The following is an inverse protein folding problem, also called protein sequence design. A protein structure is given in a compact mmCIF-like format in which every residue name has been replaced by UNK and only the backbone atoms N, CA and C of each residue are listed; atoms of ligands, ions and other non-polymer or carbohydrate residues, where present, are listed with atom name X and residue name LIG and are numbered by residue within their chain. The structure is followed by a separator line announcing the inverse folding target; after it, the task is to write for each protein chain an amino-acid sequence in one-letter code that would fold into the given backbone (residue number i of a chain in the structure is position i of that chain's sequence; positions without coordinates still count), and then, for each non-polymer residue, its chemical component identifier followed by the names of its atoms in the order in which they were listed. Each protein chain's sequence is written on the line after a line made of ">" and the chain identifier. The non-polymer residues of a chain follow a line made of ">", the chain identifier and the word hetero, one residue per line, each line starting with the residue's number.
data_IF_293872668809
#
_entry.id   IF_293872668809
#
_cell.length_a   1.000
_cell.length_b   1.000
_cell.length_c   1.000
_cell.angle_alpha   90.00
_cell.angle_beta   90.00
_cell.angle_gamma   90.00
#
_symmetry.space_group_name_H-M   'P 1'
#
loop_
_entity.id
_entity.type
_entity.pdbx_description
1 polymer ?
#
# COMPACT_ATOMS: atom_id res chain seq x y z
N UNK A 1 24.90 7.85 21.74
CA UNK A 1 25.54 8.45 20.49
C UNK A 1 24.59 9.87 20.22
N UNK A 2 25.21 11.18 20.52
CA UNK A 2 24.29 12.56 20.23
C UNK A 2 24.87 12.28 18.76
N UNK A 3 23.94 12.13 17.79
CA UNK A 3 23.99 12.05 15.92
C UNK A 3 23.53 13.50 15.81
N UNK A 4 23.27 14.41 16.93
CA UNK A 4 22.90 16.06 16.20
C UNK A 4 22.96 16.80 17.28
N UNK A 5 23.88 16.61 18.30
CA UNK A 5 23.59 17.77 19.77
C UNK A 5 24.61 19.38 19.47
N UNK A 6 25.05 19.09 17.96
CA UNK A 6 25.95 19.94 17.91
C UNK A 6 26.39 20.51 16.32
N UNK A 7 24.87 20.40 15.50
CA UNK A 7 24.88 20.72 14.07
C UNK A 7 25.10 21.75 13.98
N UNK A 8 26.24 22.46 13.59
CA UNK A 8 25.94 23.46 12.85
C UNK A 8 25.90 23.90 11.00
N UNK A 9 24.77 24.75 10.54
CA UNK A 9 24.70 24.96 9.27
C UNK A 9 25.56 25.68 9.05
N UNK A 10 26.02 25.39 7.70
CA UNK A 10 26.99 26.87 6.97
C UNK A 10 26.40 27.55 6.43
N UNK A 11 25.09 28.24 6.19
CA UNK A 11 24.35 29.11 6.46
C UNK A 11 22.28 28.85 7.00
N UNK A 12 22.07 29.86 7.35
CA UNK A 12 20.89 29.55 7.02
C UNK A 12 20.15 28.90 8.75
N UNK A 13 18.86 28.75 8.90
CA UNK A 13 18.54 28.50 10.14
C UNK A 13 18.04 26.81 10.26
N UNK A 14 18.63 26.23 11.14
CA UNK A 14 18.47 24.83 11.13
C UNK A 14 17.24 24.06 10.83
N UNK A 15 16.39 23.52 9.65
CA UNK A 15 15.21 23.20 9.13
C UNK A 15 14.76 22.03 10.33
N UNK A 16 16.00 21.39 11.29
CA UNK A 16 15.48 20.38 12.04
C UNK A 16 15.85 20.26 13.52
N UNK A 17 15.24 19.60 14.46
CA UNK A 17 15.61 20.07 15.83
C UNK A 17 16.95 19.49 16.09
N UNK A 18 17.69 20.85 16.74
CA UNK A 18 18.94 20.65 17.27
C UNK A 18 19.74 20.19 18.68
N UNK A 19 18.24 19.55 19.55
CA UNK A 19 18.85 19.23 20.54
C UNK A 19 18.04 17.68 20.82
N UNK A 20 18.39 17.01 20.07
CA UNK A 20 17.97 15.61 19.91
C UNK A 20 19.15 14.52 20.61
N UNK A 21 18.57 13.37 21.80
CA UNK A 21 19.55 13.14 22.48
C UNK A 21 19.76 11.35 22.00
N UNK A 22 18.46 11.03 22.45
CA UNK A 22 18.27 9.72 21.50
C UNK A 22 16.90 9.51 21.27
N UNK A 23 16.02 8.59 20.95
CA UNK A 23 14.78 8.42 20.11
C UNK A 23 13.69 8.69 21.44
N UNK A 24 14.12 7.92 23.17
CA UNK A 24 13.18 8.12 24.50
C UNK A 24 13.29 9.74 24.82
N UNK A 25 14.63 10.49 24.09
CA UNK A 25 14.57 11.49 25.12
C UNK A 25 15.18 12.76 24.07
N UNK A 26 14.03 13.76 23.93
CA UNK A 26 13.95 15.04 23.26
C UNK A 26 14.07 14.70 21.94
N UNK A 27 13.51 13.49 21.38
CA UNK A 27 13.21 13.02 19.97
C UNK A 27 11.86 13.60 19.90
N UNK A 28 12.20 15.13 18.77
CA UNK A 28 10.22 15.59 18.46
C UNK A 28 9.25 14.36 17.88
N UNK A 29 8.37 14.93 18.28
CA UNK A 29 6.80 14.41 17.35
C UNK A 29 6.78 14.28 15.87
N UNK A 30 6.28 13.39 15.64
CA UNK A 30 6.66 13.76 14.04
C UNK A 30 6.19 14.36 13.46
N UNK A 31 6.67 15.01 11.95
CA UNK A 31 6.18 16.38 11.44
C UNK A 31 4.82 16.32 11.19
N UNK A 32 4.14 15.60 10.84
CA UNK A 32 2.79 15.30 10.13
C UNK A 32 1.82 15.71 11.74
N UNK A 33 2.23 14.90 12.90
CA UNK A 33 1.50 15.03 13.65
C UNK A 33 1.80 16.70 14.44
N UNK A 34 3.11 17.21 14.50
CA UNK A 34 3.08 18.53 15.04
C UNK A 34 2.43 19.72 14.51
N UNK A 35 2.49 19.28 13.20
CA UNK A 35 2.06 20.54 12.36
C UNK A 35 0.40 20.40 12.21
N UNK A 36 -0.09 19.70 12.82
CA UNK A 36 -1.87 18.81 12.23
C UNK A 36 -1.92 18.61 11.36
N UNK A 37 -0.62 17.90 10.26
CA UNK A 37 -1.34 18.32 8.94
C UNK A 37 -2.14 17.73 8.38
N UNK A 38 -2.84 18.20 7.67
CA UNK A 38 -4.36 17.14 6.39
C UNK A 38 -3.70 16.54 5.53
N UNK A 39 -4.40 15.64 5.18
CA UNK A 39 -3.86 14.76 3.70
C UNK A 39 -5.19 15.51 2.88
N UNK A 40 -4.30 15.93 1.70
CA UNK A 40 -4.93 16.42 1.01
C UNK A 40 -5.69 16.28 -0.28
N UNK A 41 -5.90 14.71 0.14
CA UNK A 41 -6.70 13.47 -0.80
C UNK A 41 -8.25 14.22 -0.90
N UNK A 42 -8.74 14.08 -2.14
CA UNK A 42 -9.80 14.82 -2.10
C UNK A 42 -11.24 13.71 -2.41
N UNK A 43 -10.53 12.38 -2.17
CA UNK A 43 -11.91 11.18 -2.05
C UNK A 43 -12.30 11.02 -0.97
N UNK A 44 -13.37 10.71 -0.96
CA UNK A 44 -14.16 10.50 0.50
C UNK A 44 -14.57 9.63 1.41
N UNK A 45 -13.17 8.66 1.28
CA UNK A 45 -13.59 7.33 2.31
C UNK A 45 -13.29 7.63 3.42
N UNK A 46 -14.40 6.80 4.69
CA UNK A 46 -14.70 6.84 5.74
C UNK A 46 -14.51 5.16 6.07
N UNK A 47 -13.56 5.63 7.20
CA UNK A 47 -12.80 4.74 7.33
C UNK A 47 -14.01 3.81 8.58
N UNK A 48 -14.78 5.12 9.46
CA UNK A 48 -15.39 4.36 10.39
C UNK A 48 -16.89 3.08 10.14
N UNK A 49 -17.22 3.41 9.01
CA UNK A 49 -18.24 3.06 8.07
C UNK A 49 -17.88 2.33 7.98
N UNK A 50 -16.17 1.67 7.47
CA UNK A 50 -16.34 0.64 6.71
C UNK A 50 -15.51 -0.47 7.72
N UNK A 51 -14.96 -0.35 8.82
CA UNK A 51 -15.10 -1.06 9.87
C UNK A 51 -16.05 -1.31 10.82
N UNK A 52 -17.34 -0.66 10.78
CA UNK A 52 -18.65 -1.29 11.27
C UNK A 52 -18.96 -2.76 11.61
N UNK A 53 -19.47 -2.98 12.22
CA UNK A 53 -20.65 -4.41 12.58
C UNK A 53 -21.29 -4.47 11.40
N UNK A 54 -21.47 -5.06 10.95
CA UNK A 54 -23.49 -5.55 10.68
C UNK A 54 -23.26 -4.58 8.54
N UNK A 55 -22.52 -4.53 8.34
CA UNK A 55 -22.24 -4.49 7.29
C UNK A 55 -22.82 -5.22 6.11
N UNK A 56 -23.40 -4.80 5.21
CA UNK A 56 -23.89 -6.26 3.90
C UNK A 56 -22.85 -6.46 3.42
N UNK A 57 -22.35 -8.15 3.09
CA UNK A 57 -21.51 -8.72 2.31
C UNK A 57 -21.72 -9.25 1.68
N UNK A 58 -21.31 -10.48 0.95
CA UNK A 58 -22.08 -11.13 -0.45
C UNK A 58 -23.22 -12.08 0.11
N UNK A 59 -24.06 -12.45 -0.59
CA UNK A 59 -25.40 -12.85 -0.40
C UNK A 59 -26.29 -11.89 0.90
N UNK A 60 -26.08 -11.00 0.88
CA UNK A 60 -26.95 -9.93 2.11
C UNK A 60 -26.46 -10.30 3.65
N UNK A 61 -25.16 -11.07 3.40
CA UNK A 61 -24.64 -11.99 4.94
C UNK A 61 -24.41 -10.03 6.07
N UNK A 62 -24.24 -10.57 7.04
CA UNK A 62 -23.67 -9.37 8.00
C UNK A 62 -22.58 -9.74 7.99
N UNK A 63 -21.16 -8.72 8.09
CA UNK A 63 -20.13 -8.49 8.00
C UNK A 63 -19.37 -7.81 8.34
N UNK A 64 -17.83 -7.98 8.94
CA UNK A 64 -17.20 -6.95 9.61
C UNK A 64 -15.56 -6.78 8.95
N UNK A 65 -15.39 -6.03 8.28
CA UNK A 65 -14.17 -5.84 7.56
C UNK A 65 -13.18 -5.68 8.90
N UNK A 66 -11.84 -6.00 8.63
CA UNK A 66 -10.65 -6.00 8.82
C UNK A 66 -9.72 -5.20 7.93
N UNK A 67 -8.61 -4.43 8.53
CA UNK A 67 -7.89 -3.86 8.44
C UNK A 67 -7.56 -4.37 6.50
N UNK A 68 -6.73 -5.69 6.73
CA UNK A 68 -6.18 -6.46 5.81
C UNK A 68 -7.15 -6.39 4.61
N UNK A 69 -8.45 -6.51 4.98
CA UNK A 69 -9.74 -6.67 3.73
C UNK A 69 -9.49 -5.64 2.81
N UNK A 70 -8.78 -4.53 2.71
CA UNK A 70 -8.38 -3.33 2.03
C UNK A 70 -6.80 -3.02 1.96
N UNK A 71 -6.55 -2.87 2.64
CA UNK A 71 -4.69 -3.47 2.66
C UNK A 71 -3.75 -4.43 2.60
N UNK A 72 -4.26 -5.08 1.26
CA UNK A 72 -3.53 -6.15 0.91
C UNK A 72 -2.00 -6.47 1.01
N UNK A 73 -1.18 -7.29 0.68
CA UNK A 73 0.10 -7.53 0.57
C UNK A 73 0.20 -7.78 -0.76
N UNK A 74 1.52 -7.87 -0.91
CA UNK A 74 1.73 -7.94 -2.83
C UNK A 74 1.58 -9.82 -2.23
N UNK A 75 1.64 -9.84 -1.41
CA UNK A 75 1.33 -12.00 -1.55
C UNK A 75 0.00 -12.58 -1.98
N UNK A 76 -1.02 -11.64 -1.27
CA UNK A 76 -2.46 -11.40 -1.64
C UNK A 76 -2.86 -10.84 -3.24
N UNK A 77 -2.02 -9.98 -3.83
CA UNK A 77 -2.26 -9.83 -4.95
C UNK A 77 -2.55 -11.11 -6.14
N UNK A 78 -3.81 -11.22 -6.75
CA UNK A 78 -4.74 -12.41 -6.78
C UNK A 78 -5.36 -12.98 -6.61
N UNK A 79 -5.60 -12.99 -5.03
CA UNK A 79 -6.06 -13.83 -4.36
C UNK A 79 -7.87 -12.86 -4.52
N UNK A 80 -9.04 -14.32 -4.71
CA UNK A 80 -10.30 -13.10 -4.49
C UNK A 80 -10.78 -12.65 -2.85
N UNK A 81 -11.22 -11.44 -3.20
CA UNK A 81 -11.65 -10.91 -2.04
C UNK A 81 -12.32 -11.20 -1.54
N UNK A 82 -12.07 -12.00 -0.21
CA UNK A 82 -13.36 -12.19 0.78
C UNK A 82 -14.69 -11.83 0.90
N UNK A 83 -14.45 -10.83 1.27
CA UNK A 83 -16.05 -10.17 0.79
C UNK A 83 -16.41 -9.87 -0.57
N UNK A 84 -16.04 -10.15 -2.07
CA UNK A 84 -15.80 -9.73 -3.48
C UNK A 84 -17.16 -10.20 -3.65
N UNK A 85 -17.92 -9.50 -4.44
CA UNK A 85 -18.93 -10.50 -5.39
C UNK A 85 -18.03 -10.70 -6.25
N UNK A 86 -19.01 -12.21 -6.77
CA UNK A 86 -18.46 -13.37 -7.55
C UNK A 86 -19.20 -13.31 -9.40
N UNK A 87 -19.88 -11.92 -9.46
CA UNK A 87 -20.60 -12.18 -10.88
C UNK A 87 -20.21 -10.82 -11.44
N UNK A 88 -19.25 -10.10 -11.23
CA UNK A 88 -18.85 -9.10 -11.77
C UNK A 88 -17.47 -8.94 -12.59
N UNK A 89 -17.48 -9.39 -13.81
CA UNK A 89 -16.38 -9.72 -14.69
C UNK A 89 -15.96 -8.21 -15.27
N UNK A 90 -14.83 -8.06 -14.55
CA UNK A 90 -13.82 -6.36 -15.44
C UNK A 90 -14.49 -6.41 -16.64
N UNK A 91 -14.71 -5.01 -17.42
CA UNK A 91 -14.81 -4.75 -18.75
C UNK A 91 -13.11 -4.19 -18.70
N UNK A 92 -12.20 -5.58 -18.76
CA UNK A 92 -10.50 -5.02 -18.64
C UNK A 92 -10.06 -3.80 -19.75
N UNK A 93 -9.60 -3.06 -18.83
CA UNK A 93 -8.46 -2.45 -19.41
C UNK A 93 -7.41 -2.00 -18.16
N UNK A 94 -6.55 -2.88 -18.07
CA UNK A 94 -5.49 -2.29 -17.18
C UNK A 94 -4.71 -1.72 -17.93
N UNK A 95 -5.32 -0.44 -17.74
CA UNK A 95 -4.38 1.45 -18.09
C UNK A 95 -3.72 1.33 -16.35
N UNK A 96 -2.34 0.99 -16.64
CA UNK A 96 -1.67 1.26 -15.48
C UNK A 96 -2.14 2.73 -15.01
N UNK A 97 -2.95 2.87 -13.95
CA UNK A 97 -3.73 4.21 -13.66
C UNK A 97 -2.29 5.84 -13.84
N UNK A 98 -2.11 6.17 -14.77
CA UNK A 98 -1.27 6.99 -14.18
C UNK A 98 -0.78 7.93 -13.19
N UNK A 99 -1.98 8.26 -12.44
CA UNK A 99 -2.17 9.21 -11.53
C UNK A 99 -1.94 8.66 -10.15
N UNK A 100 -1.77 6.86 -10.06
CA UNK A 100 -1.07 6.37 -9.46
C UNK A 100 0.17 6.06 -9.63
N UNK A 101 1.31 6.42 -9.76
CA UNK A 101 2.35 5.74 -10.34
C UNK A 101 2.95 4.97 -9.16
N UNK A 102 2.50 3.50 -9.18
CA UNK A 102 3.30 1.77 -9.10
C UNK A 102 4.22 2.61 -7.87
N UNK A 103 4.18 2.92 -6.56
CA UNK A 103 5.01 3.23 -5.65
C UNK A 103 6.46 2.59 -6.35
N UNK A 104 7.06 3.75 -6.39
CA UNK A 104 8.63 3.35 -7.21
C UNK A 104 9.28 2.30 -6.50
N UNK A 105 9.42 1.44 -6.82
CA UNK A 105 9.65 -0.21 -6.09
C UNK A 105 10.58 0.77 -5.22
N UNK A 106 10.19 0.70 -4.01
CA UNK A 106 11.31 1.11 -3.01
C UNK A 106 12.62 0.67 -3.09
N UNK A 107 13.71 1.03 -3.09
CA UNK A 107 14.91 0.12 -3.35
C UNK A 107 15.64 0.06 -2.52
N UNK A 108 14.74 0.33 -0.95
CA UNK A 108 15.23 -0.34 0.12
C UNK A 108 15.09 -2.11 -0.33
N UNK A 109 16.09 -2.07 -1.05
CA UNK A 109 16.00 -3.70 -1.34
C UNK A 109 14.80 -4.55 -1.66
N UNK A 110 14.41 -4.90 -3.03
CA UNK A 110 13.51 -6.13 -3.25
C UNK A 110 13.80 -6.85 -2.60
N UNK A 111 12.77 -7.97 -1.89
CA UNK A 111 12.50 -9.00 -0.85
C UNK A 111 12.95 -8.94 0.42
N UNK A 112 13.03 -7.59 0.86
CA UNK A 112 13.17 -7.64 2.17
C UNK A 112 11.80 -7.04 3.25
N UNK A 113 10.47 -7.15 2.47
CA UNK A 113 9.52 -6.67 3.38
C UNK A 113 9.35 -4.99 4.10
N UNK A 114 10.61 -4.54 3.99
CA UNK A 114 10.89 -3.18 4.03
C UNK A 114 9.12 -2.19 2.79
N UNK A 115 8.54 -3.05 1.90
CA UNK A 115 8.15 -1.82 1.49
C UNK A 115 6.77 -0.90 2.13
N UNK A 116 6.46 0.39 1.98
CA UNK A 116 5.49 0.48 2.54
C UNK A 116 3.51 0.01 2.17
N UNK A 117 3.24 -0.18 3.17
CA UNK A 117 1.59 -0.32 2.37
C UNK A 117 1.48 0.71 1.42
N UNK A 118 0.93 -0.09 0.28
CA UNK A 118 0.91 0.92 -1.12
C UNK A 118 -0.92 1.07 -0.31
N UNK A 119 -0.69 2.71 -1.27
CA UNK A 119 -1.94 3.64 -1.29
C UNK A 119 -2.88 2.41 -1.77
N UNK A 120 -4.34 2.45 -1.44
CA UNK A 120 -5.48 1.79 -1.83
C UNK A 120 -5.88 2.08 -3.13
N UNK A 121 -5.93 1.54 -4.53
CA UNK A 121 -6.34 2.03 -5.51
C UNK A 121 -8.17 1.60 -5.82
N UNK A 122 -9.02 1.96 -6.55
CA UNK A 122 -10.07 1.26 -7.17
C UNK A 122 -10.24 0.13 -7.02
N UNK A 123 -9.27 -0.61 -8.01
CA UNK A 123 -9.23 -1.51 -9.14
C UNK A 123 -8.87 -2.59 -7.62
N UNK A 124 -7.57 -2.71 -6.64
CA UNK A 124 -7.10 -3.28 -5.75
C UNK A 124 -7.97 -3.02 -4.36
N UNK A 125 -8.91 -1.98 -4.06
CA UNK A 125 -9.62 -2.34 -3.12
C UNK A 125 -11.26 -1.96 -2.71
N UNK A 126 -11.46 -1.69 -3.53
CA UNK A 126 -12.91 -1.09 -3.90
C UNK A 126 -13.91 -1.86 -4.76
N UNK A 127 -13.58 -2.26 -5.84
CA UNK A 127 -13.79 -3.11 -7.21
C UNK A 127 -15.28 -4.27 -6.72
N UNK A 128 -14.24 -4.54 -5.54
CA UNK A 128 -14.86 -6.43 -5.72
C UNK A 128 -16.22 -6.35 -4.71
N UNK A 129 -16.15 -5.21 -4.02
CA UNK A 129 -17.40 -4.49 -3.07
C UNK A 129 -17.97 -3.53 -3.83
N UNK A 130 -17.98 -2.62 -4.36
CA UNK A 130 -18.62 -1.29 -5.13
C UNK A 130 -18.37 -1.86 -6.69
N UNK A 131 -19.25 -2.36 -7.47
CA UNK A 131 -19.05 -2.36 -8.48
C UNK A 131 -19.73 -1.12 -9.31
N UNK A 132 -19.73 -0.79 -10.42
CA UNK A 132 -19.79 0.53 -11.67
C UNK A 132 -20.55 -0.10 -12.54
N UNK A 133 -22.03 -0.53 -11.37
CA UNK A 133 -23.22 -1.36 -12.83
C UNK A 133 -23.59 0.29 -13.05
N UNK A 134 -24.04 -0.04 -14.25
CA UNK A 134 -24.73 1.18 -14.86
C UNK A 134 -26.04 0.89 -15.53
N UNK A 135 -26.47 -0.68 -15.92
CA UNK A 135 -27.12 -1.20 -16.57
C UNK A 135 -27.75 -2.64 -16.61
N UNK A 136 -29.11 -2.55 -16.35
CA UNK A 136 -29.34 -4.05 -15.87
C UNK A 136 -29.09 -5.09 -16.58
N UNK A 137 -28.91 -5.20 -18.28
CA UNK A 137 -28.88 -6.36 -19.46
C UNK A 137 -27.41 -6.74 -19.38
N UNK A 138 -26.34 -5.95 -18.64
CA UNK A 138 -25.18 -6.36 -18.81
C UNK A 138 -24.83 -6.81 -17.12
N UNK A 139 -23.74 -7.67 -17.10
CA UNK A 139 -22.55 -8.14 -15.71
C UNK A 139 -21.58 -6.99 -15.42
N UNK A 140 -20.88 -6.64 -16.62
CA UNK A 140 -20.23 -5.62 -16.61
C UNK A 140 -20.09 -4.51 -16.05
N UNK A 141 -18.88 -3.96 -15.36
CA UNK A 141 -18.79 -2.65 -14.73
C UNK A 141 -18.46 -1.82 -16.12
N UNK A 142 -18.78 -0.95 -15.54
CA UNK A 142 -18.20 0.49 -16.49
C UNK A 142 -16.44 0.46 -15.99
N UNK A 143 -15.70 0.87 -16.67
CA UNK A 143 -14.73 1.25 -16.43
C UNK A 143 -14.19 1.90 -15.43
N UNK A 144 -13.15 2.47 -14.84
CA UNK A 144 -13.16 3.73 -13.42
C UNK A 144 -12.35 4.50 -14.43
N UNK A 145 -12.57 5.20 -15.07
CA UNK A 145 -11.72 6.26 -15.92
C UNK A 145 -12.12 7.52 -15.95
N UNK A 146 -11.53 8.81 -16.79
CA UNK A 146 -12.17 9.47 -17.54
C UNK A 146 -13.60 9.40 -17.69
N UNK A 147 -14.41 10.52 -17.35
CA UNK A 147 -16.11 10.73 -17.58
C UNK A 147 -16.03 10.46 -19.43
N UNK A 148 -14.85 10.85 -20.38
CA UNK A 148 -15.12 10.47 -21.75
C UNK A 148 -15.26 9.18 -21.96
N UNK A 149 -14.40 8.34 -21.95
CA UNK A 149 -14.07 7.09 -21.60
C UNK A 149 -15.23 6.64 -20.70
N UNK A 150 -15.53 6.76 -19.80
CA UNK A 150 -16.59 5.85 -19.74
C UNK A 150 -18.29 6.40 -20.68
N UNK A 151 -18.30 7.31 -20.56
CA UNK A 151 -19.66 7.88 -21.63
C UNK A 151 -19.35 6.87 -23.33
N UNK A 152 -18.11 6.72 -23.81
CA UNK A 152 -18.00 6.22 -24.97
C UNK A 152 -18.28 4.41 -24.73
N UNK A 153 -17.84 4.18 -23.23
CA UNK A 153 -18.10 2.70 -23.16
C UNK A 153 -19.51 2.55 -23.11
N UNK A 154 -20.15 3.46 -22.59
CA UNK A 154 -21.83 3.23 -22.30
C UNK A 154 -22.31 3.20 -23.67
N UNK A 155 -22.21 4.55 -24.26
CA UNK A 155 -22.72 4.56 -25.92
C UNK A 155 -22.46 3.16 -26.70
N UNK A 156 -21.34 2.83 -26.54
CA UNK A 156 -20.62 1.42 -27.44
C UNK A 156 -21.66 0.53 -27.30
N UNK A 157 -21.48 0.16 -26.15
CA UNK A 157 -22.15 -1.38 -24.78
C UNK A 157 -23.77 -0.79 -25.56
N UNK A 158 -24.35 0.02 -25.12
CA UNK A 158 -25.90 -0.05 -25.82
C UNK A 158 -26.54 -0.06 -27.34
N UNK A 159 -25.26 0.88 -27.59
CA UNK A 159 -25.03 0.57 -29.51
C UNK A 159 -25.51 -0.61 -29.60
N UNK A 160 -24.48 -1.56 -29.59
CA UNK A 160 -24.32 -3.31 -29.74
C UNK A 160 -25.35 -3.93 -29.34
N UNK A 161 -25.69 -3.29 -28.21
CA UNK A 161 -26.69 -4.32 -27.63
C UNK A 161 -28.45 -3.79 -28.55
N UNK A 162 -28.34 -2.64 -28.58
CA UNK A 162 -29.77 -2.30 -29.24
C UNK A 162 -29.54 -2.53 -30.89
N UNK A 163 -28.68 -3.55 -31.61
CA UNK A 163 -28.35 -3.68 -32.56
C UNK A 163 -29.07 -5.48 -32.75
N UNK A 164 -28.35 -6.59 -31.63
CA UNK A 164 -29.03 -7.55 -31.40
C UNK A 164 -30.28 -7.82 -30.67
N UNK A 165 -30.26 -6.61 -30.11
CA UNK A 165 -31.86 -6.42 -29.18
C UNK A 165 -33.10 -5.77 -30.02
N UNK A 166 -33.58 -5.34 -31.03
CA UNK A 166 -34.19 -4.12 -31.64
C UNK A 166 -36.05 -4.34 -30.63
N UNK A 167 -36.28 -4.73 -30.05
CA UNK A 167 -37.34 -5.87 -29.03
C UNK A 167 -37.22 -4.23 -28.42
N UNK A 168 -35.98 -4.49 -27.66
CA UNK A 168 -35.63 -3.25 -26.69
C UNK A 168 -36.20 -2.32 -26.79
N UNK A 169 -36.33 -1.66 -27.89
CA UNK A 169 -36.65 -0.14 -28.20
C UNK A 169 -38.09 0.17 -27.50
N UNK A 170 -38.92 -0.62 -28.38
CA UNK A 170 -40.70 -0.75 -26.95
C UNK A 170 -40.51 -1.29 -25.79
N UNK A 171 -39.55 -1.83 -25.48
CA UNK A 171 -39.37 -2.14 -23.53
C UNK A 171 -39.48 -1.28 -22.69
N UNK A 172 -40.48 -1.61 -21.47
CA UNK A 172 -40.41 -0.59 -20.69
C UNK A 172 -39.02 -0.45 -20.07
N UNK A 173 -38.41 0.30 -19.33
CA UNK A 173 -37.17 0.51 -18.51
C UNK A 173 -37.08 -0.27 -17.45
N UNK A 174 -36.60 -1.67 -17.51
CA UNK A 174 -35.97 -2.27 -16.18
C UNK A 174 -34.91 -1.39 -15.32
N UNK A 175 -34.91 -1.51 -14.28
CA UNK A 175 -34.01 -0.78 -12.60
C UNK A 175 -33.31 -1.17 -12.77
N UNK A 176 -32.09 -0.58 -12.87
CA UNK A 176 -30.75 -0.77 -12.60
C UNK A 176 -30.74 -1.18 -10.67
N UNK A 177 -30.59 -1.81 -10.26
CA UNK A 177 -30.19 -2.52 -8.64
C UNK A 177 -29.12 -2.40 -8.23
N UNK A 178 -28.84 -0.93 -7.87
CA UNK A 178 -28.02 -0.85 -7.14
C UNK A 178 -27.83 -1.52 -5.90
N UNK A 179 -26.89 -2.42 -5.16
CA UNK A 179 -27.42 -3.32 -3.99
C UNK A 179 -26.91 -2.74 -2.45
N UNK A 180 -26.30 -1.35 -3.04
CA UNK A 180 -26.25 -0.04 -1.49
C UNK A 180 -26.78 1.20 -2.42
N UNK A 181 -28.32 1.42 -1.57
CA UNK A 181 -28.61 2.72 -1.83
C UNK A 181 -29.94 2.50 -2.13
N UNK A 182 -30.75 1.57 -1.20
CA UNK A 182 -32.03 1.23 -1.54
C UNK A 182 -33.02 0.64 -3.08
N UNK A 183 -34.44 1.02 -2.53
CA UNK A 183 -34.60 0.83 -3.85
C UNK A 183 -34.84 2.58 -4.47
N UNK A 184 -34.19 3.27 -5.35
CA UNK A 184 -34.38 4.55 -5.66
C UNK A 184 -35.96 4.45 -5.57
N UNK A 185 -36.32 5.20 -4.83
CA UNK A 185 -38.03 6.00 -4.75
C UNK A 185 -38.07 6.37 -6.19
N UNK A 186 -38.68 6.45 -6.69
CA UNK A 186 -39.33 6.36 -8.09
C UNK A 186 -40.14 7.79 -7.88
N UNK A 187 -39.16 8.87 -7.67
CA UNK A 187 -40.44 10.20 -8.55
C UNK A 187 -40.74 9.92 -9.71
N UNK A 188 -41.87 9.78 -10.20
CA UNK A 188 -42.60 9.49 -11.05
C UNK A 188 -41.92 9.90 -12.32
N UNK A 189 -40.82 9.32 -12.52
CA UNK A 189 -40.28 10.25 -14.05
C UNK A 189 -41.22 9.36 -15.04
N UNK A 190 -41.99 10.10 -15.89
CA UNK A 190 -42.48 9.92 -16.99
C UNK A 190 -41.46 8.80 -18.27
N UNK A 191 -41.66 7.71 -18.32
CA UNK A 191 -40.87 7.11 -19.27
C UNK A 191 -40.54 7.51 -20.69
N UNK A 192 -40.03 8.12 -20.96
CA UNK A 192 -39.95 8.50 -22.40
C UNK A 192 -39.47 7.23 -22.81
N UNK A 193 -40.55 6.71 -23.94
CA UNK A 193 -40.77 5.78 -24.96
C UNK A 193 -39.53 6.28 -26.06
N UNK A 194 -38.64 5.05 -26.50
CA UNK A 194 -37.86 5.96 -27.48
C UNK A 194 -38.54 5.34 -28.79
N UNK A 195 -38.34 5.96 -29.92
CA UNK A 195 -39.44 6.22 -31.21
C UNK A 195 -37.82 5.60 -32.13
N UNK A 196 -37.02 5.69 -31.85
CA UNK A 196 -35.70 4.43 -32.66
C UNK A 196 -34.79 3.80 -31.57
N UNK A 197 -33.79 3.14 -32.35
CA UNK A 197 -32.73 2.74 -31.61
C UNK A 197 -31.43 4.05 -31.46
N UNK A 198 -31.95 4.95 -31.96
CA UNK A 198 -30.20 6.01 -31.74
C UNK A 198 -31.21 6.74 -30.74
N UNK A 199 -32.23 7.10 -30.64
CA UNK A 199 -33.10 7.65 -29.57
C UNK A 199 -33.21 6.89 -27.86
N UNK A 200 -33.02 5.08 -28.25
CA UNK A 200 -32.91 4.44 -26.74
C UNK A 200 -32.01 4.11 -26.52
N UNK A 201 -30.61 4.27 -27.29
CA UNK A 201 -29.47 4.65 -26.87
C UNK A 201 -28.91 6.15 -25.97
N UNK A 202 -29.47 6.97 -26.77
CA UNK A 202 -29.33 8.46 -25.67
C UNK A 202 -29.99 8.46 -24.48
N UNK A 203 -31.05 7.93 -24.56
CA UNK A 203 -31.85 7.94 -23.58
C UNK A 203 -31.44 6.80 -22.57
N UNK A 204 -31.07 6.08 -22.72
CA UNK A 204 -29.95 4.91 -21.48
C UNK A 204 -28.90 5.26 -21.45
N UNK A 205 -28.44 6.02 -22.30
CA UNK A 205 -26.91 6.46 -21.87
C UNK A 205 -27.43 7.34 -20.97
N UNK A 206 -28.08 8.42 -21.18
CA UNK A 206 -28.31 9.06 -19.64
C UNK A 206 -28.84 8.96 -18.53
N UNK A 207 -29.58 7.93 -18.88
CA UNK A 207 -30.22 7.46 -17.51
C UNK A 207 -28.85 6.62 -16.82
N UNK A 208 -28.39 5.69 -17.28
CA UNK A 208 -26.89 5.24 -16.77
C UNK A 208 -26.02 6.17 -16.62
N UNK A 209 -25.91 7.17 -16.99
CA UNK A 209 -24.65 8.73 -16.79
C UNK A 209 -25.52 9.06 -15.62
N UNK A 210 -26.54 9.17 -15.61
CA UNK A 210 -27.54 9.93 -13.92
C UNK A 210 -27.51 8.99 -12.87
N UNK A 211 -27.46 8.10 -13.37
CA UNK A 211 -27.16 6.82 -11.80
C UNK A 211 -25.47 6.45 -11.67
N UNK A 212 -24.58 7.08 -12.42
CA UNK A 212 -23.33 6.82 -12.38
C UNK A 212 -23.12 7.38 -11.39
N UNK A 213 -22.64 9.12 -12.07
CA UNK A 213 -22.31 10.51 -11.61
C UNK A 213 -23.23 11.14 -10.44
N UNK A 214 -24.20 10.71 -9.65
CA UNK A 214 -25.06 10.94 -8.76
C UNK A 214 -25.06 10.20 -7.89
N UNK A 215 -25.33 8.37 -8.29
CA UNK A 215 -25.73 7.83 -7.05
C UNK A 215 -24.54 7.30 -7.18
N UNK A 216 -23.28 6.74 -7.63
CA UNK A 216 -22.39 6.25 -7.48
C UNK A 216 -20.13 6.69 -7.40
N UNK A 217 -20.32 7.60 -8.52
CA UNK A 217 -19.08 8.24 -8.21
C UNK A 217 -18.94 9.43 -7.18
N UNK A 218 -20.08 9.89 -7.25
CA UNK A 218 -20.43 10.94 -6.35
C UNK A 218 -19.72 10.45 -4.40
N UNK A 219 -20.44 9.19 -4.42
CA UNK A 219 -19.90 8.44 -3.08
C UNK A 219 -18.49 8.50 -2.86
N UNK A 220 -17.76 8.75 -3.80
CA UNK A 220 -16.31 8.63 -3.45
C UNK A 220 -15.58 9.84 -4.01
N UNK A 221 -15.96 10.68 -4.89
CA UNK A 221 -15.23 11.88 -5.93
C UNK A 221 -16.13 13.04 -5.53
N UNK A 222 -15.48 14.03 -5.55
CA UNK A 222 -15.84 15.46 -5.59
C UNK A 222 -15.95 16.04 -6.91
N UNK A 223 -17.64 15.97 -7.23
CA UNK A 223 -17.70 16.56 -9.00
C UNK A 223 -18.10 17.95 -9.19
N UNK A 224 -17.65 18.32 -10.51
CA UNK A 224 -18.15 19.57 -10.87
C UNK A 224 -19.00 19.48 -11.93
N UNK A 225 -20.07 19.81 -11.93
CA UNK A 225 -21.51 18.98 -13.41
C UNK A 225 -20.74 19.94 -14.22
N UNK A 226 -20.70 20.42 -15.41
CA UNK A 226 -20.93 21.95 -16.09
C UNK A 226 -22.18 21.60 -16.23
N UNK A 227 -22.70 22.81 -17.15
CA UNK A 227 -23.74 23.26 -17.33
C UNK A 227 -24.38 22.63 -18.99
N UNK A 228 -25.35 21.81 -19.12
CA UNK A 228 -26.11 21.35 -20.23
C UNK A 228 -25.30 22.33 -21.51
N UNK A 229 -25.48 21.80 -22.39
CA UNK A 229 -24.99 22.86 -23.64
C UNK A 229 -26.84 23.09 -24.32
N UNK A 230 -26.08 23.65 -25.53
CA UNK A 230 -26.99 24.34 -26.49
C UNK A 230 -28.01 23.43 -26.79
N UNK A 231 -27.62 22.13 -26.79
CA UNK A 231 -28.70 20.63 -27.20
C UNK A 231 -29.52 20.06 -26.43
N UNK A 232 -29.24 20.62 -24.99
CA UNK A 232 -29.80 20.08 -24.07
C UNK A 232 -29.27 18.62 -23.52
N UNK A 233 -28.00 18.47 -23.99
CA UNK A 233 -26.76 17.16 -23.63
C UNK A 233 -26.38 17.49 -22.14
N UNK A 234 -26.54 17.26 -20.71
CA UNK A 234 -25.77 17.48 -19.89
C UNK A 234 -24.49 17.08 -20.03
N UNK A 235 -23.29 18.06 -20.02
CA UNK A 235 -21.86 17.68 -19.85
C UNK A 235 -21.33 17.15 -19.07
N UNK A 236 -20.30 16.11 -19.56
CA UNK A 236 -19.60 15.35 -18.74
C UNK A 236 -19.90 15.82 -17.30
N UNK A 237 -19.22 15.34 -15.79
CA UNK A 237 -18.64 16.24 -14.79
C UNK A 237 -17.17 16.00 -14.92
N UNK A 238 -16.77 17.31 -14.50
CA UNK A 238 -15.02 17.27 -13.99
C UNK A 238 -14.58 16.89 -12.64
N UNK A 239 -13.80 15.47 -12.56
CA UNK A 239 -13.37 14.62 -11.32
C UNK A 239 -12.14 15.21 -11.11
N UNK A 240 -12.09 15.44 -9.56
CA UNK A 240 -10.82 16.17 -9.19
C UNK A 240 -9.75 14.75 -9.00
N UNK A 241 -8.72 15.32 -8.76
CA UNK A 241 -7.96 14.14 -8.86
C UNK A 241 -7.89 13.45 -7.58
N UNK A 242 -7.72 12.60 -7.26
CA UNK A 242 -7.54 11.95 -5.82
C UNK A 242 -6.05 12.44 -4.72
N UNK A 243 -5.57 12.39 -5.25
CA UNK A 243 -3.96 13.75 -4.80
C UNK A 243 -3.90 12.86 -3.04
N UNK A 244 -4.13 11.69 -3.05
CA UNK A 244 -3.65 10.72 -1.55
C UNK A 244 -2.07 11.08 -1.41
N UNK A 245 -1.56 11.38 -0.39
CA UNK A 245 -0.52 11.39 -0.18
C UNK A 245 0.04 9.58 0.35
N UNK A 246 1.27 9.35 -0.97
CA UNK A 246 1.41 7.99 -0.36
C UNK A 246 2.19 7.51 0.60
N UNK A 247 3.25 8.85 0.75
CA UNK A 247 4.04 8.54 1.98
C UNK A 247 4.35 10.11 2.70
N UNK A 248 4.43 9.54 4.03
CA UNK A 248 4.07 10.69 5.17
C UNK A 248 5.19 10.89 5.75
N UNK A 249 5.95 10.37 5.87
CA UNK A 249 7.46 10.15 6.78
C UNK A 249 8.88 9.75 5.69
N UNK A 250 8.76 10.94 4.40
CA UNK A 250 9.81 10.16 3.30
C UNK A 250 10.94 10.23 3.71
N UNK A 251 11.78 10.53 5.21
CA UNK A 251 12.71 10.10 5.33
C UNK A 251 12.97 9.17 6.13
N UNK A 252 12.30 8.66 6.32
CA UNK A 252 11.91 7.28 7.60
C UNK A 252 11.68 6.01 6.44
N UNK A 253 11.95 4.74 7.26
CA UNK A 253 11.85 3.65 6.53
C UNK A 253 11.50 2.34 7.32
N UNK A 254 10.00 2.42 7.61
CA UNK A 254 9.45 1.36 8.47
C UNK A 254 8.75 0.27 7.38
N UNK A 255 9.19 -0.70 8.23
CA UNK A 255 8.66 -2.34 7.74
C UNK A 255 6.95 -2.63 8.00
N UNK A 256 6.56 -2.99 7.39
CA UNK A 256 5.17 -3.69 7.77
C UNK A 256 5.10 -5.23 8.24
N UNK A 257 6.11 -5.14 7.16
CA UNK A 257 6.02 -6.82 7.26
C UNK A 257 7.05 -7.53 8.68
N UNK A 258 7.95 -6.36 9.11
CA UNK A 258 8.64 -6.82 10.14
C UNK A 258 7.56 -6.57 11.33
N UNK A 259 6.73 -6.13 11.56
CA UNK A 259 5.52 -5.68 12.53
C UNK A 259 4.46 -6.75 12.39
N UNK A 260 4.29 -7.30 11.05
CA UNK A 260 2.86 -7.98 10.82
C UNK A 260 2.05 -9.12 12.18
N UNK A 261 2.81 -9.15 13.04
CA UNK A 261 1.98 -10.41 14.00
C UNK A 261 1.81 -8.97 15.14
N UNK A 262 1.64 -8.03 15.22
CA UNK A 262 1.25 -6.75 15.95
C UNK A 262 -0.20 -6.35 15.14
N UNK A 263 -1.12 -6.19 15.79
CA UNK A 263 -2.62 -5.80 15.33
C UNK A 263 -2.32 -4.26 15.13
N UNK A 264 -2.95 -4.12 14.12
CA UNK A 264 -3.15 -2.99 13.19
C UNK A 264 -3.36 -1.86 13.71
N UNK A 265 -4.24 -1.95 14.72
CA UNK A 265 -4.97 -0.61 15.61
C UNK A 265 -4.10 -0.73 16.90
N UNK A 266 -3.22 -1.40 17.33
CA UNK A 266 -2.43 -0.86 18.39
C UNK A 266 -1.63 -0.13 18.26
N UNK A 267 -1.26 0.48 16.62
CA UNK A 267 -0.61 1.82 16.29
C UNK A 267 -1.41 2.53 15.71
N UNK A 268 -2.14 2.41 14.92
CA UNK A 268 -2.88 2.99 14.09
C UNK A 268 -4.56 3.21 14.78
N UNK A 269 -4.81 3.77 16.04
CA UNK A 269 -5.64 3.75 17.47
C UNK A 269 -6.18 4.71 16.81
N UNK A 270 -6.47 5.73 15.54
CA UNK A 270 -7.26 6.37 15.10
C UNK A 270 -8.16 5.98 13.99
N UNK A 271 -7.74 4.66 13.45
CA UNK A 271 -8.50 4.18 12.23
C UNK A 271 -9.62 3.73 12.11
N UNK A 272 -10.38 3.43 13.61
CA UNK A 272 -11.92 3.28 13.59
C UNK A 272 -12.81 4.36 13.69
N UNK A 273 -11.97 5.29 14.12
CA UNK A 273 -13.11 6.62 13.83
C UNK A 273 -12.92 7.53 12.97
N UNK A 274 -11.81 7.04 12.49
CA UNK A 274 -11.90 8.01 11.05
C UNK A 274 -12.57 8.64 10.17
N UNK A 275 -13.22 9.81 9.61
CA UNK A 275 -14.52 9.72 8.97
C UNK A 275 -14.26 10.59 7.57
N UNK A 276 -13.04 11.04 7.95
CA UNK A 276 -12.09 11.81 6.41
C UNK A 276 -11.32 11.26 5.66
N UNK A 277 -10.78 11.51 4.49
CA UNK A 277 -9.68 11.16 4.15
C UNK A 277 -8.48 12.06 4.52
N UNK A 278 -8.33 13.15 4.92
CA UNK A 278 -7.66 14.19 5.52
C UNK A 278 -7.19 13.46 6.82
N UNK A 279 -8.07 13.14 7.42
CA UNK A 279 -7.71 12.49 8.78
C UNK A 279 -5.99 11.95 8.68
N UNK A 280 -4.94 12.34 8.87
CA UNK A 280 -3.44 11.76 8.81
C UNK A 280 -3.43 10.77 10.04
N UNK A 281 -3.21 9.54 9.44
CA UNK A 281 -3.33 8.04 10.71
C UNK A 281 -2.16 7.33 10.82
N UNK A 282 -0.75 8.42 10.38
CA UNK A 282 -0.18 7.92 11.15
C UNK A 282 0.64 7.73 12.89
N UNK A 283 0.45 6.56 13.42
CA UNK A 283 0.75 6.39 14.56
C UNK A 283 1.82 7.88 14.89
N UNK A 284 1.62 8.37 16.81
CA UNK A 284 2.83 8.97 17.12
C UNK A 284 3.74 8.25 17.53
N UNK A 285 4.79 9.04 17.61
CA UNK A 285 6.26 8.69 18.77
C UNK A 285 5.95 7.77 19.48
N UNK A 286 5.18 8.13 20.28
CA UNK A 286 4.91 7.70 21.92
C UNK A 286 4.88 5.36 21.06
N UNK A 287 3.65 5.48 20.57
CA UNK A 287 3.57 4.56 20.31
C UNK A 287 5.13 3.56 19.46
N UNK A 288 5.88 3.90 19.21
CA UNK A 288 7.04 3.38 18.78
C UNK A 288 7.95 3.17 19.92
N UNK A 289 8.46 3.84 20.54
CA UNK A 289 8.41 4.20 22.08
C UNK A 289 8.42 3.02 23.09
N UNK A 290 6.80 2.72 23.10
CA UNK A 290 6.95 1.80 23.93
C UNK A 290 7.59 0.12 23.77
N UNK A 291 7.95 -0.22 22.17
CA UNK A 291 8.63 -0.92 22.48
C UNK A 291 10.27 -0.45 22.34
N UNK A 292 10.65 0.30 21.06
CA UNK A 292 11.54 1.04 21.14
C UNK A 292 12.51 1.82 22.20
N UNK A 293 12.80 1.37 22.92
CA UNK A 293 13.18 1.85 24.21
C UNK A 293 14.46 2.06 24.54
N UNK A 294 15.47 0.79 23.63
CA UNK A 294 17.05 0.74 23.58
C UNK A 294 17.45 -0.42 24.12
N UNK A 295 16.93 -1.11 24.81
CA UNK A 295 17.02 -2.65 25.83
C UNK A 295 16.47 -3.68 25.15
N UNK A 296 17.15 -4.08 23.66
CA UNK A 296 16.58 -4.53 23.76
C UNK A 296 17.03 -6.48 23.65
N UNK A 297 17.59 -6.49 24.96
CA UNK A 297 17.61 -8.27 25.31
C UNK A 297 16.47 -8.24 26.35
N UNK A 298 15.74 -7.34 26.31
CA UNK A 298 14.27 -7.38 27.31
C UNK A 298 13.52 -7.91 26.59
N UNK A 299 12.18 -8.75 26.61
CA UNK A 299 10.98 -9.46 25.92
C UNK A 299 10.16 -7.68 25.57
N UNK A 300 9.34 -7.88 24.62
CA UNK A 300 9.08 -6.77 24.17
C UNK A 300 9.63 -5.37 23.94
N UNK A 301 11.31 -5.82 23.80
CA UNK A 301 12.08 -4.39 23.86
C UNK A 301 12.54 -4.24 22.72
N UNK A 302 12.93 -3.32 21.75
CA UNK A 302 13.67 -3.17 20.69
C UNK A 302 14.95 -2.46 20.72
N UNK A 303 15.56 -2.77 20.01
CA UNK A 303 16.40 -1.18 20.07
C UNK A 303 16.41 -0.03 19.09
N UNK A 304 16.95 0.94 19.11
CA UNK A 304 16.53 2.83 19.64
C UNK A 304 17.33 3.46 18.15
N UNK A 305 18.33 3.03 17.69
CA UNK A 305 19.17 3.44 17.29
C UNK A 305 19.16 4.52 16.09
N UNK A 306 19.40 5.59 15.63
CA UNK A 306 18.64 6.42 14.91
C UNK A 306 18.73 5.82 13.26
N UNK A 307 19.20 5.17 13.04
CA UNK A 307 19.47 4.34 11.36
C UNK A 307 18.57 3.16 11.43
N UNK A 308 17.59 2.92 12.60
CA UNK A 308 16.72 1.64 12.26
C UNK A 308 15.38 3.09 11.73
N UNK A 309 15.27 3.82 11.95
CA UNK A 309 14.19 4.71 11.47
C UNK A 309 15.04 5.57 10.03
N UNK A 310 16.11 6.58 10.00
CA UNK A 310 16.21 7.40 9.11
C UNK A 310 17.18 6.77 8.17
N UNK A 311 16.79 7.21 7.28
CA UNK A 311 17.67 7.02 5.77
C UNK A 311 18.41 8.39 5.51
N UNK A 312 19.96 8.13 5.66
CA UNK A 312 20.54 9.23 5.91
C UNK A 312 21.31 9.23 4.28
N UNK A 313 21.42 8.28 3.68
CA UNK A 313 22.04 8.01 1.99
C UNK A 313 20.97 8.09 1.07
N UNK A 314 20.67 8.48 0.03
CA UNK A 314 20.15 7.94 -1.19
C UNK A 314 21.49 7.70 -2.54
N UNK A 315 21.40 6.29 -1.82
CA UNK A 315 22.56 5.54 -2.61
C UNK A 315 21.72 5.28 -4.30
N UNK A 316 21.14 5.65 -4.60
CA UNK A 316 20.55 6.09 -6.58
C UNK A 316 21.02 7.31 -6.85
N UNK A 317 21.19 8.20 -5.80
CA UNK A 317 21.82 9.50 -6.76
C UNK A 317 23.05 9.95 -6.44
N UNK A 318 24.10 8.82 -6.35
CA UNK A 318 25.48 8.62 -6.06
C UNK A 318 25.65 8.18 -7.51
N UNK A 319 26.28 9.85 -8.24
CA UNK A 319 26.98 9.24 -9.69
C UNK A 319 28.66 9.65 -9.20
N UNK A 320 28.93 9.55 -8.23
CA UNK A 320 30.72 9.88 -7.85
C UNK A 320 31.21 8.02 -8.58
N UNK A 321 32.15 8.43 -9.04
CA UNK A 321 32.92 6.99 -9.49
C UNK A 321 34.00 6.45 -8.45
N UNK A 322 33.20 4.94 -8.01
CA UNK A 322 34.00 4.60 -6.63
C UNK A 322 35.30 4.35 -6.50
N UNK A 323 36.01 5.43 -6.03
CA UNK A 323 37.36 5.45 -5.97
C UNK A 323 37.80 4.88 -4.40
N UNK A 324 38.72 3.74 -4.11
CA UNK A 324 38.68 3.23 -2.52
C UNK A 324 39.76 4.30 -2.26
N UNK A 325 39.92 4.68 -1.27
CA UNK A 325 40.79 5.61 -1.00
C UNK A 325 41.77 5.16 0.83
N UNK A 326 41.26 4.14 1.10
CA UNK A 326 41.35 3.58 1.97
C UNK A 326 41.38 1.75 2.01
N UNK A 327 42.68 1.26 2.10
CA UNK A 327 42.60 -0.08 3.21
C UNK A 327 42.48 -0.50 4.48
N UNK A 328 41.88 -1.69 4.96
CA UNK A 328 41.37 -2.29 6.25
C UNK A 328 42.32 -1.78 6.99
N UNK A 329 43.42 -1.72 6.62
CA UNK A 329 44.52 -1.71 7.96
C UNK A 329 45.06 -0.34 8.36
N UNK A 330 44.77 0.14 7.11
CA UNK A 330 44.68 1.89 7.04
C UNK A 330 43.52 2.27 8.19
N UNK A 331 42.30 1.38 8.01
CA UNK A 331 41.42 2.29 8.60
C UNK A 331 41.34 1.32 9.89
N UNK A 332 41.61 0.67 10.67
CA UNK A 332 41.46 0.45 11.46
C UNK A 332 42.80 0.66 12.41
N UNK A 333 43.49 1.75 12.09
CA UNK A 333 44.70 2.58 12.70
C UNK A 333 45.73 1.60 13.10
N UNK A 334 46.16 0.81 12.23
CA UNK A 334 47.39 -0.29 12.27
C UNK A 334 48.26 0.55 11.27
N UNK A 335 49.49 1.37 11.96
CA UNK A 335 50.47 2.06 10.92
C UNK A 335 51.09 0.80 10.30
N UNK A 336 51.60 0.72 9.31
CA UNK A 336 52.23 -0.64 8.67
C UNK A 336 53.37 -0.49 9.44
N UNK A 337 53.56 -1.48 10.35
CA UNK A 337 54.57 -3.08 10.89
C UNK A 337 55.43 -2.25 9.65
N UNK A 338 56.86 -1.67 9.91
CA UNK A 338 58.00 -1.63 9.00
C UNK A 338 57.94 -3.70 8.66
N UNK A 339 57.80 -4.34 7.92
CA UNK A 339 58.18 -5.20 7.62
C UNK A 339 59.78 -5.25 8.20
N UNK A 340 60.30 -6.64 8.31
CA UNK A 340 61.78 -6.38 8.77
C UNK A 340 62.12 -6.91 7.70
N UNK A 341 63.04 -5.56 7.16
CA UNK A 341 64.39 -6.05 6.01
C UNK A 341 65.12 -7.74 6.39
N UNK A 342 64.14 -8.92 5.34
CA UNK A 342 64.39 -9.58 4.85
C UNK A 342 66.05 -10.16 4.64
N UNK A 343 67.02 -10.21 5.52
CA UNK A 343 68.38 -9.78 5.13
C UNK A 343 68.53 -11.27 4.17
N UNK A 344 69.91 -11.01 3.29
CA UNK A 344 69.57 -12.60 2.00
C UNK A 344 69.74 -13.85 2.67
N UNK A 345 68.93 -14.86 2.48
CA UNK A 345 69.30 -15.95 2.41
C UNK A 345 68.06 -16.74 1.33
N UNK A 346 69.84 -17.19 0.52
CA UNK A 346 69.74 -17.57 -0.67
C UNK A 346 68.97 -18.91 -0.29
N UNK A 347 68.22 -20.04 -1.74
CA UNK A 347 68.34 -21.57 -1.80
C UNK A 347 66.71 -21.82 -0.85
N UNK A 348 65.93 -22.13 -1.38
CA UNK A 348 65.21 -23.45 -2.18
C UNK A 348 64.00 -23.26 -3.20
N UNK A 349 63.95 -23.51 -4.07
CA UNK A 349 63.08 -24.28 -5.11
C UNK A 349 62.12 -25.06 -4.40
N UNK A 350 60.68 -24.77 -5.05
CA UNK A 350 59.85 -25.57 -5.08
C UNK A 350 58.29 -24.92 -5.88
N UNK A 351 58.79 -25.73 -7.18
CA UNK A 351 57.40 -25.13 -8.04
C UNK A 351 56.04 -25.05 -8.13
N UNK A 352 55.08 -24.80 -8.55
CA UNK A 352 53.19 -24.63 -8.72
C UNK A 352 53.60 -26.39 -8.91
N UNK A 353 52.61 -26.74 -8.88
CA UNK A 353 52.23 -28.91 -9.06
C UNK A 353 50.91 -29.03 -8.37
N UNK A 354 49.73 -28.19 -8.90
CA UNK A 354 49.25 -29.60 -8.88
C UNK A 354 48.72 -30.77 -7.88
N UNK A 355 46.98 -30.55 -7.09
CA UNK A 355 46.31 -31.52 -7.65
C UNK A 355 45.10 -31.25 -6.13
N UNK A 356 43.65 -31.44 -6.79
CA UNK A 356 42.68 -31.62 -6.11
C UNK A 356 42.99 -32.88 -5.45
N UNK A 357 42.35 -33.19 -4.49
CA UNK A 357 41.41 -33.99 -4.09
C UNK A 357 41.96 -34.78 -2.26
N UNK A 358 41.05 -34.63 -1.91
CA UNK A 358 40.80 -35.06 0.11
C UNK A 358 41.09 -34.31 1.01
N UNK A 359 40.59 -33.70 1.66
CA UNK A 359 40.55 -33.20 3.37
C UNK A 359 39.25 -33.95 3.97
N UNK A 360 39.15 -35.34 4.64
CA UNK A 360 38.31 -35.63 5.65
C UNK A 360 38.09 -34.86 6.57
N UNK A 361 36.84 -34.40 7.43
CA UNK A 361 36.63 -33.22 8.45
C UNK A 361 37.10 -34.01 9.50
N UNK A 362 37.96 -33.95 10.19
CA UNK A 362 38.69 -34.72 11.34
C UNK A 362 38.26 -33.29 12.76
N UNK A 363 37.51 -34.07 13.81
CA UNK A 363 36.57 -33.88 14.95
C UNK A 363 38.15 -32.58 15.94
N UNK A 364 37.43 -31.62 16.30
CA UNK A 364 38.07 -31.53 17.91
C UNK A 364 37.38 -29.92 18.01
N UNK A 365 36.05 -29.63 18.82
CA UNK A 365 36.13 -28.77 19.49
C UNK A 365 35.60 -29.13 21.20
N UNK A 366 36.19 -28.73 21.99
CA UNK A 366 35.91 -28.83 23.56
C UNK A 366 34.31 -28.06 24.12
N UNK A 367 33.08 -29.18 24.54
CA UNK A 367 31.90 -28.39 24.94
C UNK A 367 32.57 -27.63 26.70
N UNK A 368 31.93 -26.77 26.84
CA UNK A 368 32.54 -27.00 28.46
C UNK A 368 30.60 -26.25 28.70
N UNK A 369 30.19 -27.60 29.44
CA UNK A 369 29.28 -27.09 30.19
C UNK A 369 29.31 -28.33 31.91
N UNK A 370 29.09 -28.07 32.98
CA UNK A 370 29.35 -28.90 33.78
C UNK A 370 27.80 -29.72 33.98
N UNK A 371 28.06 -31.23 34.14
CA UNK A 371 27.09 -31.83 35.23
C UNK A 371 25.57 -32.21 35.59
N UNK A 372 24.81 -32.73 34.99
CA UNK A 372 24.28 -33.50 36.10
C UNK A 372 22.52 -33.70 36.25
N UNK A 373 22.54 -34.71 35.68
CA UNK A 373 21.66 -35.79 36.37
C UNK A 373 20.68 -36.78 35.16
N UNK A 374 21.00 -38.12 35.56
CA UNK A 374 20.98 -39.43 34.61
C UNK A 374 19.37 -39.65 35.14
N UNK A 375 18.40 -40.00 34.38
CA UNK A 375 17.29 -40.68 34.93
C UNK A 375 17.26 -41.85 33.61
N UNK A 376 17.36 -43.08 33.35
CA UNK A 376 17.19 -44.23 32.79
C UNK A 376 15.37 -44.29 33.01
N UNK A 377 14.57 -44.93 31.97
CA UNK A 377 14.46 -46.10 31.36
C UNK A 377 13.44 -45.98 30.35
N UNK A 378 13.16 -47.39 29.16
CA UNK A 378 12.52 -47.88 28.68
C UNK A 378 11.63 -47.45 27.34
N UNK A 379 11.54 -47.44 26.64
CA UNK A 379 11.22 -47.66 25.22
C UNK A 379 10.24 -48.82 25.80
N UNK A 380 8.56 -48.57 25.02
CA UNK A 380 7.53 -49.26 24.86
C UNK A 380 6.95 -49.07 23.74
N UNK A 381 6.60 -49.69 22.84
CA UNK A 381 6.06 -49.28 21.76
C UNK A 381 4.54 -50.12 22.12
N UNK A 382 3.53 -49.37 21.49
CA UNK A 382 2.42 -50.36 21.10
C UNK A 382 0.98 -49.10 21.24
N UNK A 383 0.48 -49.80 19.55
CA UNK A 383 -0.84 -48.92 19.54
C UNK A 383 -2.13 -48.84 20.20
N UNK A 384 -2.60 -47.70 20.01
CA UNK A 384 -4.20 -47.24 19.35
C UNK A 384 -4.54 -46.55 18.47
#
# INVERSE_FOLDING_TARGET
>A
MQCHGDLKLKSGSPHYQTAIYNFQAKHPEFAPLRNDARDPGTIKLNHAVHMRAGLLGPNSQPIQMQCQDCHRTPAEQGEPWKYGQTRMVEAALHTQDPHNPAMPPESVRPGTGRAYMAAPTYASACQSCHALQFDSHFSESVPHDKPEVVHQFIVAKLTEYIKQHPEAVNAAPRPTRIMFGGTISREPQTVKIASSADEWVKLRTADAENLLWHKTCQQCHSLKYTQTDQNGLAGLPEVAPSNIKPVWLPNSVFSHYAHVSIDCKSCHTRTLTSQETADVLIPSIKTCQECHNGEPTKIGQAQNGCFLCHQYHNWKQRNEPFTPTHNLQELRGATPSQSPVLGAIANRLCLCGSRFENISCGKNFPALFPDGKSATMRSQTSAL
#
